data_IF_518331001037
#
_entry.id   IF_518331001037
#
_cell.length_a   1.000
_cell.length_b   1.000
_cell.length_c   1.000
_cell.angle_alpha   90.00
_cell.angle_beta   90.00
_cell.angle_gamma   90.00
#
_symmetry.space_group_name_H-M   'P 1'
#
loop_
_entity.id
_entity.type
_entity.pdbx_description
1 polymer ?
#
# COMPACT_ATOMS: atom_id res chain seq x y z
N UNK A 1 9.83 -0.51 22.74
CA UNK A 1 11.25 -0.47 21.99
C UNK A 1 11.14 1.26 21.44
N UNK A 2 12.06 1.56 21.70
CA UNK A 2 12.22 3.14 21.16
C UNK A 2 12.74 3.04 19.78
N UNK A 3 12.15 3.35 19.07
CA UNK A 3 12.51 3.96 17.25
C UNK A 3 12.87 5.61 17.27
N UNK A 4 14.81 5.36 16.96
CA UNK A 4 15.09 6.33 17.03
C UNK A 4 14.67 7.00 15.25
N UNK A 5 14.95 8.42 15.44
CA UNK A 5 15.03 9.08 13.77
C UNK A 5 15.66 8.16 12.94
N UNK A 6 16.09 7.70 13.13
CA UNK A 6 17.09 6.79 12.31
C UNK A 6 16.96 5.65 11.50
N UNK A 7 15.83 5.19 11.74
CA UNK A 7 15.52 3.40 11.78
C UNK A 7 14.51 3.44 10.63
N UNK A 8 14.37 2.75 9.83
CA UNK A 8 13.45 2.69 8.98
C UNK A 8 12.68 1.43 8.53
N UNK A 9 11.99 1.46 8.32
CA UNK A 9 10.88 0.46 7.42
C UNK A 9 10.73 -0.11 6.25
N UNK A 10 11.02 -0.91 5.72
CA UNK A 10 11.27 -1.96 4.34
C UNK A 10 10.07 -3.07 4.22
N UNK A 11 9.04 -2.84 3.39
CA UNK A 11 7.95 -3.44 3.30
C UNK A 11 8.32 -4.46 1.51
N UNK A 12 8.65 -5.51 1.29
CA UNK A 12 8.99 -5.90 0.76
C UNK A 12 7.49 -6.53 -0.52
N UNK A 13 7.90 -6.30 -1.92
CA UNK A 13 6.67 -7.38 -2.36
C UNK A 13 6.36 -8.64 -2.31
N UNK A 14 5.48 -8.84 -2.65
CA UNK A 14 4.95 -10.30 -2.60
C UNK A 14 3.64 -10.82 -2.99
N UNK A 15 3.12 -10.11 -3.48
CA UNK A 15 0.64 -10.51 -4.07
C UNK A 15 0.88 -11.09 -2.74
N UNK A 16 -0.29 -11.86 -2.53
CA UNK A 16 -0.94 -12.43 -1.46
C UNK A 16 0.07 -12.53 -0.15
N UNK A 17 1.58 -12.77 -0.43
CA UNK A 17 2.40 -13.10 0.61
C UNK A 17 2.09 -11.98 1.65
N UNK A 18 2.13 -10.59 1.20
CA UNK A 18 1.66 -9.62 1.60
C UNK A 18 0.64 -9.21 3.07
N UNK A 19 -0.57 -10.65 2.87
CA UNK A 19 -1.60 -10.48 4.08
C UNK A 19 -0.14 -10.79 5.56
N UNK A 20 0.78 -11.35 5.28
CA UNK A 20 1.97 -11.15 7.05
C UNK A 20 1.60 -10.10 7.52
N UNK A 21 2.67 -9.33 6.00
CA UNK A 21 2.53 -7.78 6.46
C UNK A 21 1.67 -7.17 6.94
N UNK A 22 0.10 -7.02 6.18
CA UNK A 22 -0.31 -6.94 7.27
C UNK A 22 -1.02 -6.57 8.54
N UNK A 23 -0.74 -8.07 8.97
CA UNK A 23 -0.53 -8.67 10.23
C UNK A 23 0.44 -7.94 11.32
N UNK A 24 1.24 -8.19 10.65
CA UNK A 24 2.22 -7.28 11.78
C UNK A 24 2.43 -6.13 11.36
N UNK A 25 1.90 -5.12 10.90
CA UNK A 25 1.55 -3.41 10.71
C UNK A 25 0.38 -2.93 11.19
N UNK A 26 -0.83 -4.04 11.30
CA UNK A 26 -1.57 -3.89 12.11
C UNK A 26 -1.47 -4.65 13.88
N UNK A 27 -0.25 -5.24 14.25
CA UNK A 27 0.42 -5.32 15.59
C UNK A 27 1.23 -3.98 15.49
N UNK A 28 2.07 -3.45 14.96
CA UNK A 28 2.64 -2.09 14.87
C UNK A 28 1.93 -1.25 15.62
N UNK A 29 1.22 -1.24 14.65
CA UNK A 29 -0.32 0.33 14.94
C UNK A 29 -0.77 0.14 16.41
N UNK A 30 -1.33 -1.48 16.55
CA UNK A 30 -1.73 -1.69 17.72
C UNK A 30 -0.79 -1.37 19.70
N UNK A 31 0.64 -1.18 19.25
CA UNK A 31 1.45 -1.02 20.00
C UNK A 31 2.19 0.63 20.01
N UNK A 32 1.11 1.15 19.04
CA UNK A 32 1.48 2.53 18.31
C UNK A 32 3.25 2.71 18.60
N UNK A 33 3.33 2.10 17.30
CA UNK A 33 4.75 1.38 16.87
C UNK A 33 4.94 2.46 15.86
N UNK A 34 5.76 3.23 15.08
CA UNK A 34 5.38 4.38 14.00
C UNK A 34 7.12 4.48 13.82
N UNK A 35 6.90 4.54 12.95
CA UNK A 35 8.67 4.24 11.70
C UNK A 35 8.73 5.63 11.28
N UNK A 36 9.92 6.48 11.39
CA UNK A 36 9.89 7.75 10.98
C UNK A 36 10.27 7.87 8.89
N UNK A 37 10.54 6.43 8.50
CA UNK A 37 10.91 6.59 7.11
C UNK A 37 10.14 4.72 6.97
N UNK A 38 9.61 4.90 6.30
CA UNK A 38 8.87 3.45 5.39
C UNK A 38 9.06 3.71 3.81
N UNK A 39 10.15 2.76 3.44
CA UNK A 39 9.87 2.24 1.70
C UNK A 39 9.24 1.21 1.16
N UNK A 40 8.92 0.77 0.38
CA UNK A 40 7.57 -0.31 0.42
C UNK A 40 7.57 -0.45 -1.62
N UNK A 41 7.65 -1.43 -1.99
CA UNK A 41 7.50 -1.85 -3.47
C UNK A 41 6.24 -3.21 -3.12
N UNK A 42 4.98 -2.90 -4.46
CA UNK A 42 4.08 -3.89 -4.79
C UNK A 42 2.94 -3.51 -3.57
N UNK A 43 2.78 -5.11 -3.06
CA UNK A 43 2.04 -5.30 -1.94
C UNK A 43 2.06 -4.40 -0.62
N UNK A 44 3.90 -4.49 -0.50
CA UNK A 44 4.41 -4.06 0.62
C UNK A 44 3.77 -2.25 0.61
N UNK A 45 3.52 -1.49 -0.90
CA UNK A 45 3.51 -0.51 -0.83
C UNK A 45 1.70 -0.29 -0.24
N UNK A 46 0.89 -0.91 -0.70
CA UNK A 46 -0.18 -1.54 -0.18
C UNK A 46 -0.38 -1.43 1.14
N UNK A 47 -0.11 -2.04 1.66
CA UNK A 47 -0.10 -2.49 2.64
C UNK A 47 0.23 -1.23 3.88
N UNK A 48 1.87 -0.39 3.09
CA UNK A 48 2.64 0.15 3.44
C UNK A 48 1.38 1.88 4.29
N UNK A 49 0.55 2.08 2.82
CA UNK A 49 -0.61 2.98 3.10
C UNK A 49 -1.11 2.86 3.66
N UNK A 50 -1.84 1.97 4.26
CA UNK A 50 -2.83 1.57 5.33
C UNK A 50 -1.98 1.78 6.62
N UNK A 51 -0.63 1.89 7.12
CA UNK A 51 0.01 1.67 8.20
C UNK A 51 0.28 3.15 8.11
N UNK A 52 0.75 3.93 7.20
CA UNK A 52 1.22 5.99 7.00
C UNK A 52 -0.42 6.43 7.49
N UNK A 53 -1.27 5.88 7.11
CA UNK A 53 -2.57 6.40 7.42
C UNK A 53 -3.07 5.83 8.44
N UNK A 54 -2.72 5.35 9.36
CA UNK A 54 -3.02 4.94 10.70
C UNK A 54 -4.19 4.31 10.86
N UNK A 55 -4.77 3.23 9.35
CA UNK A 55 -5.98 2.74 9.56
C UNK A 55 -5.93 1.28 9.97
N UNK A 56 -5.83 0.98 10.77
CA UNK A 56 -5.66 -0.88 11.23
C UNK A 56 -6.70 -1.56 10.82
N UNK A 57 -6.49 -2.86 10.41
CA UNK A 57 -6.89 -3.83 9.57
C UNK A 57 -7.71 -3.45 8.49
N UNK A 58 -7.26 -1.91 7.83
CA UNK A 58 -7.08 -1.96 6.06
C UNK A 58 -6.76 -2.40 5.30
N UNK A 59 -5.79 -2.60 5.68
CA UNK A 59 -4.84 -3.81 4.28
C UNK A 59 -5.25 -5.31 5.00
N UNK A 60 -5.53 -5.67 5.96
CA UNK A 60 -6.28 -6.76 5.83
C UNK A 60 -7.66 -7.30 5.07
N UNK A 61 -8.52 -6.09 5.43
CA UNK A 61 -9.74 -6.15 4.86
C UNK A 61 -9.43 -6.36 3.44
N UNK A 62 -8.62 -5.25 2.95
CA UNK A 62 -8.03 -4.82 1.51
C UNK A 62 -7.93 -6.48 0.37
N UNK A 63 -6.72 -7.10 1.67
CA UNK A 63 -5.64 -8.33 1.34
C UNK A 63 -7.15 -9.82 1.36
N UNK A 64 -7.21 -9.79 2.01
CA UNK A 64 -9.00 -10.99 2.98
C UNK A 64 -10.17 -10.72 1.98
N UNK A 65 -10.96 -10.05 2.54
CA UNK A 65 -11.96 -9.67 2.59
C UNK A 65 -12.61 -9.44 1.36
N UNK A 66 -11.51 -8.67 0.81
CA UNK A 66 -11.54 -8.33 -0.36
C UNK A 66 -11.77 -9.14 -1.62
N UNK A 67 -11.15 -10.19 -1.48
CA UNK A 67 -10.83 -11.10 -2.31
C UNK A 67 -11.70 -12.09 -2.55
N UNK A 68 -12.81 -12.32 -1.50
CA UNK A 68 -13.89 -13.12 -1.21
C UNK A 68 -14.59 -12.48 -2.14
N UNK A 69 -15.19 -11.03 -1.51
CA UNK A 69 -16.55 -10.10 -1.81
C UNK A 69 -16.52 -9.84 -3.39
N UNK A 70 -15.22 -9.25 -3.97
CA UNK A 70 -15.20 -8.43 -5.25
C UNK A 70 -14.01 -9.82 -6.03
N UNK A 71 -14.36 -9.77 -7.66
CA UNK A 71 -13.97 -10.79 -8.30
C UNK A 71 -12.81 -9.63 -9.23
N UNK A 72 -12.20 -8.91 -8.16
CA UNK A 72 -10.92 -7.98 -9.06
C UNK A 72 -9.62 -8.64 -9.35
N UNK A 73 -9.47 -10.10 -9.28
CA UNK A 73 -8.58 -10.89 -10.13
C UNK A 73 -9.11 -11.79 -10.74
N UNK A 74 -9.21 -11.86 -11.82
CA UNK A 74 -9.97 -12.93 -12.34
C UNK A 74 -9.56 -12.72 -14.23
N UNK A 75 -9.26 -14.14 -14.24
CA UNK A 75 -9.18 -14.01 -15.82
C UNK A 75 -10.54 -13.33 -17.22
N UNK A 76 -11.41 -13.37 -16.47
CA UNK A 76 -12.34 -12.47 -17.14
C UNK A 76 -11.91 -10.96 -17.31
N UNK A 77 -11.72 -10.28 -16.63
CA UNK A 77 -10.74 -9.04 -16.13
C UNK A 77 -9.89 -9.30 -17.45
N UNK A 78 -8.74 -9.86 -17.38
CA UNK A 78 -8.00 -9.93 -18.53
C UNK A 78 -7.94 -9.81 -19.94
N UNK A 79 -9.15 -10.65 -19.98
CA UNK A 79 -9.63 -10.73 -21.59
C UNK A 79 -10.47 -9.46 -22.02
N UNK A 80 -11.52 -9.14 -21.17
CA UNK A 80 -11.93 -7.51 -20.89
C UNK A 80 -11.52 -6.46 -21.18
N UNK A 81 -10.06 -6.38 -20.28
CA UNK A 81 -9.65 -4.86 -19.45
C UNK A 81 -8.56 -4.84 -20.07
N UNK A 82 -8.07 -6.06 -20.39
CA UNK A 82 -6.25 -6.44 -20.71
C UNK A 82 -5.08 -6.81 -19.35
N UNK A 83 -5.88 -6.84 -18.53
CA UNK A 83 -5.25 -6.83 -17.45
C UNK A 83 -5.81 -8.10 -15.62
N UNK A 84 -5.26 -8.35 -15.56
CA UNK A 84 -5.54 -9.46 -14.45
C UNK A 84 -6.83 -8.59 -13.21
N UNK A 85 -5.81 -7.63 -13.27
CA UNK A 85 -6.60 -6.63 -12.25
C UNK A 85 -7.58 -6.06 -12.44
N UNK A 86 -8.77 -5.83 -11.76
CA UNK A 86 -9.74 -4.52 -12.37
C UNK A 86 -9.48 -3.51 -11.82
N UNK A 87 -8.93 -2.15 -12.58
CA UNK A 87 -8.21 -1.11 -12.12
C UNK A 87 -9.46 -0.30 -11.75
N UNK A 88 -10.87 -0.37 -11.90
CA UNK A 88 -12.36 0.44 -11.09
C UNK A 88 -12.09 0.09 -9.96
N UNK A 89 -11.98 -1.09 -10.00
CA UNK A 89 -12.29 -1.86 -8.41
C UNK A 89 -10.68 -1.14 -7.54
N UNK A 90 -9.82 -1.31 -8.24
CA UNK A 90 -8.73 -0.89 -6.97
C UNK A 90 -8.37 0.35 -7.16
N UNK A 91 -8.30 1.31 -7.91
CA UNK A 91 -7.74 2.74 -7.90
C UNK A 91 -9.13 3.81 -7.45
N UNK A 92 -10.71 3.32 -7.85
CA UNK A 92 -11.40 4.17 -8.04
C UNK A 92 -12.17 3.56 -6.70
N UNK A 93 -13.22 2.73 -6.72
CA UNK A 93 -13.76 2.03 -6.09
C UNK A 93 -13.50 1.66 -4.46
N UNK A 94 -12.22 1.27 -4.42
CA UNK A 94 -11.58 1.00 -3.29
C UNK A 94 -11.14 1.67 -1.95
N UNK A 95 -10.68 2.83 -2.54
CA UNK A 95 -9.97 3.38 -1.63
C UNK A 95 -11.17 4.73 -1.45
N UNK A 96 -12.23 4.74 -2.50
CA UNK A 96 -13.01 5.76 -1.90
C UNK A 96 -14.28 5.78 -1.29
N UNK A 97 -14.86 4.42 -1.96
CA UNK A 97 -16.19 3.63 -1.51
C UNK A 97 -16.08 2.32 -0.78
N UNK A 98 -15.46 1.19 -1.05
CA UNK A 98 -15.39 0.01 -0.42
C UNK A 98 -14.59 0.27 1.19
N UNK A 99 -13.57 0.39 1.01
CA UNK A 99 -12.27 0.55 2.03
C UNK A 99 -11.72 1.82 1.77
N UNK A 100 -12.62 3.09 2.79
CA UNK A 100 -11.93 4.12 2.10
C UNK A 100 -10.51 4.89 2.71
N UNK A 101 -9.79 5.31 2.23
CA UNK A 101 -8.68 5.57 2.66
C UNK A 101 -8.19 7.10 3.20
N UNK A 102 -8.04 7.39 4.59
CA UNK A 102 -8.15 8.29 5.22
C UNK A 102 -6.47 9.13 4.77
N UNK A 103 -7.05 10.10 3.56
CA UNK A 103 -6.10 10.72 3.00
C UNK A 103 -5.66 12.31 3.86
N UNK A 104 -6.78 12.27 5.18
CA UNK A 104 -5.99 13.64 5.77
C UNK A 104 -5.15 12.50 6.81
N UNK A 105 -5.44 11.57 7.17
CA UNK A 105 -4.47 11.12 8.31
C UNK A 105 -3.21 10.76 7.76
N UNK A 106 -2.84 10.16 6.55
CA UNK A 106 -1.63 10.48 5.58
C UNK A 106 -1.14 11.50 5.17
N UNK A 107 -1.23 12.18 5.15
CA UNK A 107 -0.62 13.54 4.89
C UNK A 107 -0.19 14.52 6.22
N UNK A 108 -0.95 14.39 7.06
CA UNK A 108 -0.50 15.07 8.07
C UNK A 108 0.63 14.02 9.19
N UNK A 109 0.90 12.82 8.67
CA UNK A 109 1.66 12.20 9.35
C UNK A 109 3.36 12.53 9.16
N UNK A 110 3.69 12.66 10.10
CA UNK A 110 5.12 13.33 9.58
C UNK A 110 6.44 12.38 9.19
N UNK A 111 6.05 11.19 8.90
CA UNK A 111 6.81 9.97 8.22
C UNK A 111 6.82 10.61 6.87
N UNK A 112 8.54 9.79 6.67
CA UNK A 112 8.57 9.81 5.18
C UNK A 112 8.10 8.47 4.57
N UNK A 113 6.87 8.37 3.32
CA UNK A 113 6.73 6.67 2.56
C UNK A 113 7.42 7.33 0.68
N UNK A 114 8.28 6.28 1.00
CA UNK A 114 8.54 6.05 -0.40
C UNK A 114 8.25 4.69 -1.58
N UNK A 115 7.40 5.03 -2.28
CA UNK A 115 6.79 3.43 -3.23
C UNK A 115 8.05 3.37 -4.18
N UNK A 116 8.70 2.33 -4.37
CA UNK A 116 9.42 1.71 -5.19
C UNK A 116 8.91 1.28 -6.30
N UNK A 117 8.74 1.76 -7.54
CA UNK A 117 8.29 1.30 -9.03
C UNK A 117 9.75 1.46 -10.18
N UNK A 118 9.58 0.69 -11.25
CA UNK A 118 10.20 0.74 -12.27
C UNK A 118 10.22 1.62 -13.48
N UNK A 119 11.08 1.94 -13.79
CA UNK A 119 10.81 3.11 -15.24
C UNK A 119 10.90 2.17 -16.36
N UNK A 120 9.68 2.31 -16.93
CA UNK A 120 9.88 1.13 -18.22
C UNK A 120 10.60 1.88 -19.00
N UNK A 121 10.96 2.50 -19.63
CA UNK A 121 12.68 3.09 -20.69
C UNK A 121 13.67 2.39 -19.99
N UNK A 122 13.98 2.70 -18.54
CA UNK A 122 15.72 2.78 -18.22
C UNK A 122 15.46 1.38 -17.70
N UNK A 123 14.66 0.56 -17.18
CA UNK A 123 14.45 -0.37 -15.93
C UNK A 123 15.23 -0.24 -14.84
N UNK A 124 15.66 0.92 -14.22
CA UNK A 124 15.71 1.83 -13.21
C UNK A 124 15.31 1.90 -12.11
N UNK A 125 15.14 1.63 -10.72
CA UNK A 125 14.09 1.96 -10.00
C UNK A 125 13.98 2.73 -9.53
N UNK A 126 12.60 3.33 -9.09
CA UNK A 126 12.68 4.86 -9.17
C UNK A 126 11.84 4.80 -7.48
N UNK A 127 12.19 5.94 -6.40
CA UNK A 127 11.44 6.04 -5.36
C UNK A 127 10.43 7.35 -5.39
N UNK A 128 9.33 6.88 -5.34
CA UNK A 128 8.21 7.98 -5.45
C UNK A 128 7.96 8.11 -4.30
N UNK A 129 8.15 9.91 -3.51
CA UNK A 129 7.05 10.23 -2.22
C UNK A 129 6.49 11.41 -2.51
N UNK A 130 5.71 12.06 -1.81
CA UNK A 130 4.64 13.14 -2.12
C UNK A 130 5.26 14.35 -2.53
N UNK A 131 6.84 14.78 -2.44
CA UNK A 131 7.74 15.39 -2.28
C UNK A 131 7.86 15.51 -4.07
N UNK A 132 7.98 14.48 -4.81
CA UNK A 132 7.79 14.11 -6.16
C UNK A 132 6.34 14.36 -7.12
N UNK A 133 6.76 15.41 -7.38
CA UNK A 133 4.98 15.73 -8.30
C UNK A 133 5.47 14.81 -9.61
N UNK A 134 4.77 13.23 -9.79
CA UNK A 134 4.71 12.39 -10.98
C UNK A 134 4.23 13.79 -12.08
N UNK A 135 5.47 13.64 -12.81
CA UNK A 135 5.04 14.47 -14.38
C UNK A 135 3.63 14.02 -15.30
N UNK A 136 2.84 15.22 -15.16
CA UNK A 136 1.67 14.85 -15.88
C UNK A 136 1.59 13.98 -17.35
#
# INVERSE_FOLDING_TARGET
>A
MQITPNTGLVLEGGGMRGVFTSGVLDALMKYEVYFPYVVAVSAGACNGLSYMSRQPRRARFSNIDMLQKYDYISLKSLIVNGSIFDPEILYERFPNEIVPFDYEAYEQNPAVFEAVTTNCKTGRAMYLSETQQLPR
#
